data_IF_380277995069
#
_entry.id   IF_380277995069
#
_cell.length_a   1.000
_cell.length_b   1.000
_cell.length_c   1.000
_cell.angle_alpha   90.00
_cell.angle_beta   90.00
_cell.angle_gamma   90.00
#
_symmetry.space_group_name_H-M   'P 1'
#
loop_
_entity.id
_entity.type
_entity.pdbx_description
1 polymer ?
#
# COMPACT_ATOMS: atom_id res chain seq x y z
N UNK A 1 -31.11 -32.15 -19.87
CA UNK A 1 -30.00 -32.60 -20.62
C UNK A 1 -30.93 -33.24 -21.73
N UNK A 2 -31.12 -32.67 -23.16
CA UNK A 2 -31.75 -33.14 -23.78
C UNK A 2 -30.89 -34.61 -24.87
N UNK A 3 -30.36 -35.53 -24.30
CA UNK A 3 -29.98 -36.69 -24.85
C UNK A 3 -30.57 -37.28 -25.99
N UNK A 4 -29.87 -36.82 -27.11
CA UNK A 4 -30.93 -36.87 -28.41
C UNK A 4 -30.03 -37.80 -29.16
N UNK A 5 -30.36 -39.23 -29.00
CA UNK A 5 -30.35 -40.09 -29.93
C UNK A 5 -30.93 -40.52 -31.53
N UNK A 6 -29.68 -40.25 -32.19
CA UNK A 6 -29.94 -40.38 -33.62
C UNK A 6 -29.08 -41.54 -34.48
N UNK A 7 -29.83 -42.00 -35.53
CA UNK A 7 -29.39 -43.39 -36.43
C UNK A 7 -28.07 -42.63 -36.73
N UNK A 8 -26.68 -43.63 -36.84
CA UNK A 8 -26.18 -43.56 -37.31
C UNK A 8 -25.45 -43.86 -38.58
N UNK A 9 -26.77 -44.35 -39.39
CA UNK A 9 -26.73 -44.81 -40.76
C UNK A 9 -27.10 -43.26 -41.62
N UNK A 10 -28.61 -43.17 -41.22
CA UNK A 10 -29.42 -42.27 -41.83
C UNK A 10 -29.44 -40.62 -41.15
N UNK A 11 -28.89 -40.34 -39.82
CA UNK A 11 -29.32 -39.22 -39.33
C UNK A 11 -30.58 -39.06 -38.63
N UNK A 12 -32.07 -39.98 -38.93
CA UNK A 12 -32.68 -40.06 -38.09
C UNK A 12 -32.58 -39.91 -36.56
N UNK A 13 -33.69 -38.50 -36.00
CA UNK A 13 -33.91 -38.87 -34.58
C UNK A 13 -34.43 -39.75 -33.95
N UNK A 14 -34.01 -40.76 -32.93
CA UNK A 14 -34.79 -42.23 -32.37
C UNK A 14 -35.66 -41.72 -31.18
N UNK A 15 -36.52 -42.16 -31.02
CA UNK A 15 -37.40 -41.90 -29.51
C UNK A 15 -36.77 -42.85 -28.57
N UNK A 16 -35.94 -43.74 -28.79
CA UNK A 16 -34.84 -44.78 -27.85
C UNK A 16 -34.09 -43.82 -26.93
N UNK A 17 -33.99 -44.14 -25.48
CA UNK A 17 -32.75 -43.33 -24.30
C UNK A 17 -31.58 -44.08 -24.74
N UNK A 18 -30.43 -43.32 -24.53
CA UNK A 18 -29.14 -43.41 -25.04
C UNK A 18 -28.72 -45.03 -24.32
N UNK A 19 -29.42 -44.87 -23.28
CA UNK A 19 -28.86 -45.95 -22.16
C UNK A 19 -29.38 -47.53 -22.83
N UNK A 20 -30.14 -47.48 -23.96
CA UNK A 20 -30.54 -48.46 -24.57
C UNK A 20 -29.45 -49.65 -24.76
N UNK A 21 -29.68 -50.91 -24.28
CA UNK A 21 -28.92 -51.98 -24.87
C UNK A 21 -28.92 -52.69 -25.83
N UNK A 22 -27.72 -52.84 -26.62
CA UNK A 22 -27.88 -53.23 -28.50
C UNK A 22 -29.26 -54.06 -28.49
N UNK A 23 -29.43 -55.12 -28.02
CA UNK A 23 -30.47 -55.98 -28.10
C UNK A 23 -31.56 -55.79 -28.07
N UNK A 24 -32.24 -54.60 -27.53
CA UNK A 24 -33.34 -53.98 -27.04
C UNK A 24 -33.76 -52.93 -28.15
N UNK A 25 -32.67 -52.46 -29.22
CA UNK A 25 -33.01 -51.21 -30.23
C UNK A 25 -33.39 -51.50 -31.21
N UNK A 26 -34.53 -51.11 -31.55
CA UNK A 26 -35.58 -51.52 -32.78
C UNK A 26 -34.47 -50.87 -33.71
N UNK A 27 -35.04 -51.58 -35.20
CA UNK A 27 -34.18 -50.78 -36.48
C UNK A 27 -34.70 -49.71 -36.67
N UNK A 28 -34.01 -48.64 -37.28
CA UNK A 28 -34.53 -47.51 -37.41
C UNK A 28 -35.68 -47.22 -38.42
N UNK A 29 -36.84 -46.51 -37.77
CA UNK A 29 -37.84 -46.44 -38.86
C UNK A 29 -37.90 -46.41 -40.69
N UNK A 30 -36.64 -45.22 -40.69
CA UNK A 30 -36.25 -44.58 -41.69
C UNK A 30 -35.43 -46.05 -42.87
N UNK A 31 -34.49 -46.73 -42.50
CA UNK A 31 -33.45 -47.81 -42.66
C UNK A 31 -33.10 -48.36 -42.69
N UNK A 32 -34.05 -48.76 -41.54
CA UNK A 32 -33.67 -50.48 -40.85
C UNK A 32 -32.21 -50.43 -39.94
N UNK A 33 -31.39 -49.08 -39.83
CA UNK A 33 -29.93 -49.95 -39.37
C UNK A 33 -31.02 -49.68 -37.80
N UNK A 34 -29.39 -50.46 -36.47
CA UNK A 34 -29.55 -50.53 -35.19
C UNK A 34 -28.12 -49.86 -35.07
N UNK A 35 -27.53 -49.01 -35.26
CA UNK A 35 -26.35 -47.92 -35.25
C UNK A 35 -26.82 -46.69 -34.33
N UNK A 36 -26.23 -46.07 -33.73
CA UNK A 36 -26.66 -44.82 -33.17
C UNK A 36 -25.10 -44.01 -33.03
N UNK A 37 -25.34 -42.95 -32.64
CA UNK A 37 -24.69 -41.52 -32.58
C UNK A 37 -24.96 -40.67 -31.68
N UNK A 38 -24.28 -40.57 -30.11
CA UNK A 38 -24.24 -39.71 -29.32
C UNK A 38 -23.37 -38.29 -29.23
N UNK A 39 -24.15 -37.36 -28.74
CA UNK A 39 -23.50 -36.09 -28.64
C UNK A 39 -23.27 -35.95 -27.45
N UNK A 40 -22.59 -35.15 -26.22
CA UNK A 40 -22.21 -35.25 -24.67
C UNK A 40 -21.52 -33.28 -25.04
N UNK A 41 -22.52 -32.58 -24.78
CA UNK A 41 -22.09 -31.38 -24.36
C UNK A 41 -21.57 -30.71 -23.12
N UNK A 42 -20.29 -30.38 -22.79
CA UNK A 42 -19.72 -30.02 -21.39
C UNK A 42 -19.76 -28.68 -21.43
N UNK A 43 -20.31 -28.16 -20.53
CA UNK A 43 -19.73 -26.26 -20.61
C UNK A 43 -19.46 -26.00 -19.63
N UNK A 44 -18.15 -25.47 -19.54
CA UNK A 44 -17.10 -24.90 -18.44
C UNK A 44 -17.08 -23.59 -18.18
N UNK A 45 -17.06 -23.14 -16.64
CA UNK A 45 -17.13 -21.85 -16.83
C UNK A 45 -16.27 -21.11 -15.79
N UNK A 46 -15.32 -20.19 -15.85
CA UNK A 46 -13.97 -19.83 -15.77
C UNK A 46 -14.53 -18.25 -14.73
N UNK A 47 -14.10 -18.28 -13.57
CA UNK A 47 -14.27 -17.03 -13.45
C UNK A 47 -13.19 -16.24 -12.98
N UNK A 48 -13.19 -14.93 -12.93
CA UNK A 48 -11.90 -13.96 -13.36
C UNK A 48 -12.72 -13.32 -12.34
N UNK A 49 -11.75 -12.95 -11.20
CA UNK A 49 -11.89 -11.68 -9.76
C UNK A 49 -10.73 -10.38 -9.86
N UNK A 50 -11.08 -9.38 -9.85
CA UNK A 50 -10.25 -8.58 -9.85
C UNK A 50 -10.17 -8.12 -8.72
N UNK A 51 -8.97 -7.48 -7.66
CA UNK A 51 -8.94 -6.81 -6.31
C UNK A 51 -8.36 -5.27 -7.07
N UNK A 52 -8.97 -4.25 -5.74
CA UNK A 52 -8.41 -2.89 -5.92
C UNK A 52 -7.94 -2.27 -4.81
N UNK A 53 -6.86 -1.98 -4.49
CA UNK A 53 -6.15 -1.61 -3.46
C UNK A 53 -5.93 0.10 -3.52
N UNK A 54 -6.84 0.86 -1.77
CA UNK A 54 -6.86 2.36 -2.65
C UNK A 54 -5.12 2.12 -1.23
N UNK A 55 -4.79 3.38 -1.49
CA UNK A 55 -3.04 3.30 -0.54
C UNK A 55 -4.13 4.87 -0.14
N UNK A 56 -3.94 5.06 1.50
CA UNK A 56 -4.46 6.27 1.97
C UNK A 56 -2.74 7.22 1.62
N UNK A 57 -3.14 8.24 0.91
CA UNK A 57 -1.39 9.08 1.34
C UNK A 57 -1.90 10.22 2.31
N UNK A 58 -1.13 9.98 3.30
CA UNK A 58 -1.01 10.67 4.43
C UNK A 58 -0.14 12.41 3.94
N UNK A 59 -0.65 13.32 4.27
CA UNK A 59 0.24 14.31 3.96
C UNK A 59 1.74 14.49 4.30
N UNK A 60 2.61 13.71 5.19
CA UNK A 60 3.65 13.93 5.38
C UNK A 60 4.64 12.78 4.12
N UNK A 61 3.48 11.47 3.88
CA UNK A 61 4.28 10.91 2.92
C UNK A 61 3.82 11.88 1.33
N UNK A 62 3.39 12.94 1.21
CA UNK A 62 3.11 13.93 -0.43
C UNK A 62 4.38 14.35 0.03
N UNK A 63 4.92 15.39 1.48
CA UNK A 63 5.88 15.59 1.24
C UNK A 63 7.09 15.19 1.03
N UNK A 64 7.00 13.79 1.02
CA UNK A 64 8.32 12.78 1.12
C UNK A 64 8.21 12.67 -0.87
N UNK A 65 7.09 12.75 -1.61
CA UNK A 65 7.14 11.93 -2.50
C UNK A 65 7.40 13.44 -3.26
N UNK A 66 7.40 14.67 -2.48
CA UNK A 66 7.30 16.12 -3.35
C UNK A 66 9.39 16.21 -3.32
N UNK A 67 9.94 16.37 -2.23
CA UNK A 67 10.85 15.82 -2.35
C UNK A 67 12.12 15.08 -3.16
N UNK A 68 11.31 13.47 -2.78
CA UNK A 68 12.01 12.66 -3.68
C UNK A 68 12.24 13.35 -5.10
N UNK A 69 11.30 14.06 -5.83
CA UNK A 69 11.01 14.74 -7.33
C UNK A 69 12.37 15.71 -6.96
N UNK A 70 12.18 16.74 -6.20
CA UNK A 70 13.01 17.65 -6.33
C UNK A 70 14.38 17.36 -6.32
N UNK A 71 15.32 16.20 -5.58
CA UNK A 71 16.02 15.19 -5.54
C UNK A 71 16.52 14.97 -7.31
N UNK A 72 15.64 14.06 -8.02
CA UNK A 72 15.42 13.67 -8.88
C UNK A 72 15.98 14.87 -9.90
N UNK A 73 15.30 16.07 -10.05
CA UNK A 73 15.84 17.24 -10.76
C UNK A 73 16.93 18.32 -10.43
N UNK A 74 17.76 17.84 -9.22
CA UNK A 74 18.85 18.40 -8.73
C UNK A 74 18.27 19.47 -7.70
N UNK A 75 17.25 19.42 -7.26
CA UNK A 75 16.96 20.62 -6.61
C UNK A 75 17.20 20.09 -4.66
N UNK A 76 18.72 19.82 -4.32
CA UNK A 76 18.68 18.67 -2.62
C UNK A 76 18.39 20.02 -1.96
N UNK A 77 18.84 21.19 -2.08
CA UNK A 77 18.77 22.34 -0.75
C UNK A 77 17.02 22.05 -0.44
N UNK A 78 16.20 22.43 -1.10
CA UNK A 78 14.76 22.64 -0.94
C UNK A 78 14.53 20.88 -0.57
N UNK A 79 15.01 20.18 -1.41
CA UNK A 79 14.61 18.73 -1.24
C UNK A 79 14.94 18.49 0.76
N UNK A 80 15.68 18.63 1.44
CA UNK A 80 16.07 18.94 2.53
C UNK A 80 15.25 19.45 3.15
N UNK A 81 15.01 20.66 2.93
CA UNK A 81 13.61 21.54 3.48
C UNK A 81 12.39 20.92 3.54
N UNK A 82 12.06 20.22 2.62
CA UNK A 82 10.57 19.80 2.36
C UNK A 82 10.56 18.24 3.38
N UNK A 83 11.48 17.66 2.98
CA UNK A 83 11.65 16.35 3.93
C UNK A 83 12.05 16.53 5.44
N UNK A 84 12.38 17.56 6.22
CA UNK A 84 12.40 18.28 7.14
C UNK A 84 10.72 18.54 7.52
N UNK A 85 10.35 19.24 6.92
CA UNK A 85 8.87 19.80 7.44
C UNK A 85 7.97 19.11 7.14
N UNK A 86 7.90 17.46 6.29
CA UNK A 86 7.43 16.61 6.33
C UNK A 86 7.46 15.64 7.66
N UNK A 87 8.68 15.51 8.36
CA UNK A 87 9.30 14.77 9.38
C UNK A 87 8.31 15.77 10.57
N UNK A 88 8.52 16.79 10.64
CA UNK A 88 7.99 17.81 11.78
C UNK A 88 6.49 17.80 11.69
N UNK A 89 5.61 17.75 10.15
CA UNK A 89 4.20 17.62 10.72
C UNK A 89 3.94 16.30 11.10
N UNK A 90 4.59 14.68 10.75
CA UNK A 90 4.55 13.41 11.04
C UNK A 90 4.82 13.85 13.11
N UNK A 91 5.72 14.38 13.16
CA UNK A 91 6.21 14.14 14.71
C UNK A 91 4.91 15.10 15.39
N UNK A 92 4.04 16.16 15.19
CA UNK A 92 3.16 17.29 15.80
C UNK A 92 1.64 16.01 15.57
N UNK A 93 1.69 14.86 14.86
CA UNK A 93 0.58 14.03 14.67
C UNK A 93 0.90 13.11 15.74
N UNK A 94 2.19 12.66 16.03
CA UNK A 94 2.52 11.46 16.77
C UNK A 94 2.80 12.30 18.16
N UNK A 95 2.52 13.38 18.36
CA UNK A 95 2.36 14.00 19.85
C UNK A 95 0.90 14.37 20.00
N UNK A 96 0.16 14.52 19.40
CA UNK A 96 -1.47 14.99 19.34
C UNK A 96 -1.99 13.05 19.77
N UNK A 97 -1.36 12.08 19.44
CA UNK A 97 -1.60 10.83 19.25
C UNK A 97 -1.30 10.64 20.63
N UNK A 98 -0.05 10.95 21.37
CA UNK A 98 0.52 10.83 22.66
C UNK A 98 -0.52 11.46 23.38
N UNK A 99 -0.51 12.69 23.71
CA UNK A 99 -1.51 13.40 24.17
C UNK A 99 -2.82 12.51 24.76
N UNK A 100 -3.44 12.53 23.19
CA UNK A 100 -4.60 11.95 23.56
C UNK A 100 -4.44 10.14 24.08
N UNK A 101 -4.03 9.26 23.98
CA UNK A 101 -3.49 8.77 24.63
C UNK A 101 -3.38 8.91 26.08
N UNK A 102 -3.00 9.59 26.94
CA UNK A 102 -2.90 10.06 28.19
C UNK A 102 -3.81 10.87 28.44
N UNK A 103 -5.30 11.25 27.70
CA UNK A 103 -6.61 11.87 28.46
C UNK A 103 -5.75 13.75 28.47
N UNK A 104 -4.54 14.13 28.03
CA UNK A 104 -3.57 15.15 28.19
C UNK A 104 -3.97 16.24 27.18
N UNK A 105 -5.51 16.09 26.03
CA UNK A 105 -5.28 17.10 25.39
C UNK A 105 -5.38 18.10 25.13
N UNK A 106 -5.78 18.54 26.73
CA UNK A 106 -5.83 20.16 26.96
C UNK A 106 -4.24 20.50 27.51
N UNK A 107 -4.00 19.69 27.40
CA UNK A 107 -2.08 20.36 28.08
C UNK A 107 -1.71 20.52 26.84
N UNK A 108 -2.06 19.88 25.83
CA UNK A 108 -1.44 19.32 24.25
C UNK A 108 -1.38 21.08 23.94
N UNK A 109 -2.35 21.56 23.98
CA UNK A 109 -3.21 22.69 23.03
C UNK A 109 -2.12 23.65 24.34
N UNK A 110 -2.31 23.93 25.16
CA UNK A 110 -1.45 25.05 26.25
C UNK A 110 0.04 24.61 25.95
N UNK A 111 0.53 23.82 25.76
CA UNK A 111 2.50 23.77 25.59
C UNK A 111 2.51 24.01 24.49
N UNK A 112 1.66 23.82 22.88
CA UNK A 112 2.06 23.77 21.92
C UNK A 112 2.18 25.41 21.34
N UNK A 113 1.47 26.11 22.06
CA UNK A 113 1.79 27.45 22.13
C UNK A 113 3.50 28.15 22.42
N UNK A 114 3.63 27.17 23.24
CA UNK A 114 4.99 27.09 24.05
C UNK A 114 6.05 26.91 23.10
N UNK A 115 5.81 26.14 22.23
CA UNK A 115 6.80 25.33 21.59
C UNK A 115 7.38 25.93 19.90
N UNK A 116 8.51 26.41 19.50
CA UNK A 116 8.70 26.22 18.32
C UNK A 116 8.46 25.80 17.28
N UNK A 117 7.95 24.65 16.64
CA UNK A 117 7.29 24.12 15.72
C UNK A 117 7.83 22.39 16.52
N UNK A 118 7.75 21.36 15.72
CA UNK A 118 8.23 19.99 15.79
C UNK A 118 9.17 19.03 16.10
N UNK A 119 10.24 19.44 15.57
CA UNK A 119 11.99 19.13 14.98
C UNK A 119 11.79 18.67 16.28
N UNK A 120 12.02 17.27 16.15
CA UNK A 120 12.40 16.22 16.86
C UNK A 120 14.35 16.59 17.41
N UNK A 121 15.19 16.91 16.00
CA UNK A 121 16.35 17.14 16.67
C UNK A 121 16.66 18.23 17.40
N UNK A 122 15.53 19.07 18.04
CA UNK A 122 15.35 19.57 18.85
C UNK A 122 15.88 18.77 20.39
N UNK A 123 16.14 19.54 21.56
CA UNK A 123 16.50 18.42 22.54
C UNK A 123 14.97 18.55 23.23
N UNK A 124 14.62 20.11 23.18
CA UNK A 124 13.11 20.46 24.16
C UNK A 124 11.97 18.94 23.72
N UNK A 125 11.70 19.62 21.94
CA UNK A 125 10.76 18.76 21.90
C UNK A 125 10.67 16.90 21.78
N UNK A 126 12.68 16.78 21.66
CA UNK A 126 12.53 15.02 21.70
C UNK A 126 11.98 14.67 23.18
N UNK A 127 12.74 15.29 24.26
CA UNK A 127 12.65 15.28 25.94
C UNK A 127 11.01 15.26 25.92
N UNK A 128 10.23 16.05 25.29
CA UNK A 128 8.87 15.69 25.90
C UNK A 128 8.31 14.50 24.95
N UNK A 129 8.75 14.08 24.02
CA UNK A 129 8.55 13.06 23.34
C UNK A 129 8.39 12.01 23.56
N UNK A 130 9.73 11.29 24.33
CA UNK A 130 10.10 10.50 24.84
C UNK A 130 9.53 10.50 26.38
N UNK A 131 9.63 11.27 27.16
CA UNK A 131 8.45 11.63 28.26
C UNK A 131 7.17 11.41 27.92
N UNK A 132 6.56 11.65 27.13
CA UNK A 132 5.26 11.64 26.68
C UNK A 132 4.97 9.84 25.95
N UNK A 133 5.94 9.46 25.19
CA UNK A 133 5.78 7.80 24.80
C UNK A 133 6.58 6.91 25.81
N UNK A 134 7.46 7.20 26.57
CA UNK A 134 8.29 6.61 27.36
C UNK A 134 9.36 5.75 26.25
N UNK A 135 9.77 6.10 25.24
CA UNK A 135 10.93 5.64 24.38
C UNK A 135 11.71 6.75 24.52
N UNK A 136 12.47 6.04 24.10
CA UNK A 136 14.17 6.38 23.58
C UNK A 136 14.39 6.60 22.00
N UNK A 137 14.21 7.89 21.70
CA UNK A 137 14.28 7.96 20.40
C UNK A 137 15.89 7.87 20.22
N UNK A 138 16.79 8.49 20.20
CA UNK A 138 18.18 8.32 20.66
C UNK A 138 18.63 7.43 20.16
N UNK A 139 18.29 6.33 20.73
CA UNK A 139 18.48 5.25 20.59
C UNK A 139 18.14 4.10 19.23
N UNK A 140 17.61 4.58 18.23
CA UNK A 140 17.19 4.45 17.11
C UNK A 140 18.34 4.49 16.35
N UNK A 141 18.53 3.42 15.07
CA UNK A 141 19.36 3.41 13.95
C UNK A 141 19.25 4.41 13.66
N UNK A 142 18.32 5.36 13.17
CA UNK A 142 18.49 6.28 12.08
C UNK A 142 18.70 7.54 12.54
N UNK A 143 18.76 8.16 13.96
CA UNK A 143 18.86 8.94 14.68
C UNK A 143 19.99 9.74 14.28
N UNK A 144 21.36 8.98 14.13
CA UNK A 144 22.77 9.92 13.91
C UNK A 144 22.26 10.54 12.28
N UNK A 145 21.98 9.83 11.35
CA UNK A 145 21.39 9.87 10.42
C UNK A 145 20.42 11.48 9.77
N UNK A 146 19.42 11.34 10.73
CA UNK A 146 18.70 12.40 11.21
C UNK A 146 18.91 13.58 11.70
N UNK A 147 19.67 13.69 12.77
CA UNK A 147 20.00 14.89 13.37
C UNK A 147 21.36 15.24 12.18
N UNK A 148 21.66 14.79 11.58
CA UNK A 148 23.04 15.32 10.39
C UNK A 148 21.79 16.25 9.36
N UNK A 149 20.74 15.61 8.69
CA UNK A 149 20.13 15.94 8.40
C UNK A 149 19.23 17.77 8.89
N UNK A 150 18.90 17.27 9.79
CA UNK A 150 18.00 18.23 10.55
C UNK A 150 19.33 19.90 10.82
N UNK A 151 20.68 19.41 10.98
CA UNK A 151 22.21 20.29 11.12
C UNK A 151 22.42 20.99 9.68
N UNK A 152 22.15 19.98 8.37
CA UNK A 152 22.47 20.16 7.51
C UNK A 152 21.28 20.98 6.57
N UNK A 153 19.64 20.97 7.05
CA UNK A 153 18.52 21.78 6.89
C UNK A 153 18.85 23.72 7.30
N UNK A 154 19.38 22.98 8.84
CA UNK A 154 19.59 24.89 9.42
C UNK A 154 21.28 25.65 8.82
N UNK A 155 22.11 24.68 8.07
CA UNK A 155 23.13 25.38 7.32
C UNK A 155 22.88 25.72 6.14
N UNK A 156 21.50 25.28 5.63
CA UNK A 156 20.72 25.46 4.31
C UNK A 156 20.45 26.90 4.29
N UNK A 157 19.12 26.73 5.26
CA UNK A 157 17.92 27.98 5.57
C UNK A 157 19.28 28.97 6.03
N UNK A 158 19.57 29.18 7.00
CA UNK A 158 20.24 30.07 7.64
C UNK A 158 21.77 30.70 7.18
N UNK A 159 22.38 29.83 6.26
CA UNK A 159 23.88 29.97 6.28
C UNK A 159 24.34 29.88 4.66
N UNK A 160 23.64 29.81 3.91
CA UNK A 160 23.34 29.27 2.56
C UNK A 160 24.23 28.39 2.49
N UNK A 161 24.37 27.34 3.33
CA UNK A 161 24.69 26.01 3.02
C UNK A 161 24.09 25.10 1.80
N UNK A 162 24.62 24.28 1.21
CA UNK A 162 24.60 23.48 -0.05
C UNK A 162 24.61 21.72 0.28
N UNK A 163 23.28 21.34 -0.11
CA UNK A 163 23.55 19.65 -0.06
C UNK A 163 24.56 18.78 -1.66
N UNK A 164 24.78 18.08 -1.36
CA UNK A 164 25.12 16.95 -2.89
C UNK A 164 23.64 16.34 -2.80
N UNK A 165 23.57 15.59 -3.67
CA UNK A 165 22.98 14.17 -4.20
C UNK A 165 22.82 13.24 -3.13
N UNK A 166 23.82 12.74 -2.28
CA UNK A 166 24.48 11.82 -1.73
C UNK A 166 23.76 12.24 -0.31
N UNK A 167 24.27 13.42 -0.09
CA UNK A 167 23.54 14.04 1.40
C UNK A 167 22.09 14.01 1.04
N UNK A 168 21.22 14.47 0.49
CA UNK A 168 19.67 14.51 0.07
C UNK A 168 19.07 13.21 0.28
N UNK A 169 19.60 12.06 -0.76
CA UNK A 169 19.24 10.78 -0.39
C UNK A 169 19.39 10.10 1.02
N UNK A 170 20.58 10.29 1.57
CA UNK A 170 20.73 9.90 2.88
C UNK A 170 19.69 10.96 3.60
N UNK A 171 19.38 11.93 3.48
CA UNK A 171 18.22 12.58 4.41
C UNK A 171 16.91 12.08 4.23
N UNK A 172 17.03 11.60 2.96
CA UNK A 172 15.34 11.31 2.36
C UNK A 172 15.38 10.18 3.06
N UNK A 173 16.29 9.49 3.39
CA UNK A 173 16.39 7.98 3.85
C UNK A 173 15.61 7.74 5.35
N UNK A 174 16.81 8.84 6.23
CA UNK A 174 16.62 9.15 7.41
C UNK A 174 15.39 9.51 8.25
N UNK A 175 14.65 10.80 7.05
CA UNK A 175 13.22 10.62 7.26
C UNK A 175 11.92 9.81 7.09
N UNK A 176 12.30 8.76 6.33
CA UNK A 176 11.40 7.68 5.95
C UNK A 176 11.15 6.98 7.02
N UNK A 177 12.62 6.52 7.63
CA UNK A 177 12.47 5.58 9.08
C UNK A 177 12.00 6.42 10.21
N UNK A 178 12.25 7.95 10.50
CA UNK A 178 11.18 8.46 11.25
C UNK A 178 9.94 8.75 11.06
N UNK A 179 9.60 8.76 9.55
CA UNK A 179 7.74 9.14 9.71
C UNK A 179 7.64 7.64 9.83
N UNK A 180 8.13 6.72 9.28
CA UNK A 180 7.58 5.33 9.54
C UNK A 180 7.65 4.86 10.92
N UNK A 181 8.80 4.96 11.98
CA UNK A 181 8.66 4.97 13.67
C UNK A 181 7.46 5.90 13.73
N UNK A 182 7.75 7.28 13.87
CA UNK A 182 6.41 7.75 14.50
C UNK A 182 5.24 7.29 14.31
N UNK A 183 4.66 6.74 13.13
CA UNK A 183 3.56 5.56 12.66
C UNK A 183 3.24 4.58 13.86
N UNK A 184 4.12 4.18 14.76
CA UNK A 184 3.73 3.05 15.33
C UNK A 184 3.24 3.41 16.75
N UNK A 185 3.33 4.29 16.89
CA UNK A 185 3.27 4.83 18.59
C UNK A 185 1.86 5.53 18.13
#
# INVERSE_FOLDING_TARGET
MADSTVCGNCGETLTELDSTSVEKRQPCPRCGSTRRNFSVEITDSVTASASVTATVVTYPNALLTIARSLIDQGHFNISIVTLLMACEVAAERAFDAAYSAKNLETLGEAVDGLMNGHNLANDKHRKLYNALTGVELEGQSFWPRFKSASEKRNSIVHRGGHANKDEAEAALQAARELITYLKQI
#
